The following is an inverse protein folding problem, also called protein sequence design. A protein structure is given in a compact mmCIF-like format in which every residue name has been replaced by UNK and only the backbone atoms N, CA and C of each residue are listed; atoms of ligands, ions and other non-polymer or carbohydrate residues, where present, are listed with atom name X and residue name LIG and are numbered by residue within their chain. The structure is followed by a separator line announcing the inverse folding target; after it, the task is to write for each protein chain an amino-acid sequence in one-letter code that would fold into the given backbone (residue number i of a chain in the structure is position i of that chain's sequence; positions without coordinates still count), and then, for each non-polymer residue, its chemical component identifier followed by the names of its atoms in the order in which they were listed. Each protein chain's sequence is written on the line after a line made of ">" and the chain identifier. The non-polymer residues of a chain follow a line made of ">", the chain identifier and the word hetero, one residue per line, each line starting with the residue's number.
data_IF_635043390658
#
_entry.id   IF_635043390658
#
_cell.length_a   1.000
_cell.length_b   1.000
_cell.length_c   1.000
_cell.angle_alpha   90.00
_cell.angle_beta   90.00
_cell.angle_gamma   90.00
#
_symmetry.space_group_name_H-M   'P 1'
#
loop_
_entity.id
_entity.type
_entity.pdbx_description
1 polymer ?
#
# COMPACT_ATOMS: atom_id res chain seq x y z
N UNK A 1 8.56 -14.26 5.33
CA UNK A 1 9.92 -14.88 4.42
C UNK A 1 9.26 -15.62 3.18
N UNK A 2 7.80 -15.91 2.89
CA UNK A 2 7.09 -16.87 1.78
C UNK A 2 6.98 -16.33 0.84
N UNK A 3 6.91 -14.24 0.81
CA UNK A 3 6.64 -13.65 -0.46
C UNK A 3 8.00 -13.56 -1.18
N UNK A 4 9.14 -13.71 -0.49
CA UNK A 4 10.33 -13.54 -0.86
C UNK A 4 10.69 -14.56 -1.45
N UNK A 5 10.27 -15.93 -1.33
CA UNK A 5 10.30 -17.13 -1.73
C UNK A 5 9.32 -17.29 -3.08
N UNK A 6 8.21 -16.48 -2.96
CA UNK A 6 7.46 -16.47 -4.08
C UNK A 6 8.03 -15.78 -5.08
N UNK A 7 8.44 -14.58 -4.80
CA UNK A 7 9.01 -13.62 -5.65
C UNK A 7 10.42 -14.34 -6.21
N UNK A 8 11.36 -15.32 -5.35
CA UNK A 8 12.09 -15.43 -6.39
C UNK A 8 11.89 -17.28 -7.26
N UNK A 9 10.49 -17.45 -6.92
CA UNK A 9 10.53 -18.46 -7.71
C UNK A 9 9.22 -17.50 -8.89
N UNK A 10 8.82 -16.73 -8.93
CA UNK A 10 8.59 -16.47 -9.97
C UNK A 10 9.00 -15.51 -10.58
N UNK A 11 10.27 -14.88 -10.19
CA UNK A 11 11.31 -14.25 -11.43
C UNK A 11 12.53 -15.74 -11.85
N UNK A 12 12.39 -16.55 -11.76
CA UNK A 12 12.96 -17.59 -12.12
C UNK A 12 12.00 -18.51 -13.26
N UNK A 13 10.33 -18.35 -12.98
CA UNK A 13 9.84 -18.53 -13.79
C UNK A 13 9.98 -18.10 -14.87
N UNK A 14 9.68 -16.56 -14.89
CA UNK A 14 9.66 -15.77 -16.06
C UNK A 14 11.31 -16.15 -17.13
N UNK A 15 12.16 -15.77 -16.27
CA UNK A 15 13.72 -16.56 -16.64
C UNK A 15 13.78 -17.27 -17.92
N UNK A 16 13.19 -18.77 -17.18
CA UNK A 16 12.84 -19.68 -17.62
C UNK A 16 11.97 -19.51 -18.98
N UNK A 17 10.66 -19.34 -18.82
CA UNK A 17 9.79 -19.14 -19.70
C UNK A 17 10.24 -18.14 -20.79
N UNK A 18 11.12 -17.27 -20.62
CA UNK A 18 11.57 -16.38 -21.62
C UNK A 18 12.47 -16.65 -22.42
N UNK A 19 13.27 -17.95 -21.94
CA UNK A 19 14.32 -18.54 -22.51
C UNK A 19 13.87 -19.94 -23.39
N UNK A 20 12.37 -19.94 -23.27
CA UNK A 20 11.73 -21.39 -23.92
C UNK A 20 11.56 -20.76 -25.39
N UNK A 21 11.76 -22.16 -26.15
CA UNK A 21 11.55 -22.60 -27.61
C UNK A 21 9.95 -21.84 -28.09
N UNK A 22 8.90 -21.81 -26.76
CA UNK A 22 7.72 -21.95 -27.61
C UNK A 22 7.16 -19.86 -27.39
N UNK A 23 7.06 -19.96 -28.81
CA UNK A 23 6.40 -19.05 -28.76
C UNK A 23 5.36 -17.84 -27.56
N UNK A 24 4.06 -19.32 -27.68
CA UNK A 24 3.13 -18.76 -26.50
C UNK A 24 4.03 -18.90 -25.12
N UNK A 25 4.90 -19.25 -24.48
CA UNK A 25 5.07 -19.75 -23.47
C UNK A 25 6.29 -18.19 -23.38
N UNK A 26 6.77 -17.98 -24.13
CA UNK A 26 7.80 -16.84 -24.36
C UNK A 26 6.61 -15.21 -24.19
N UNK A 27 5.72 -15.20 -24.64
CA UNK A 27 4.37 -14.30 -24.77
C UNK A 27 3.09 -14.13 -23.54
N UNK A 28 3.42 -15.81 -22.75
CA UNK A 28 2.63 -15.43 -21.52
C UNK A 28 3.99 -15.26 -20.56
N UNK A 29 5.06 -14.73 -20.58
CA UNK A 29 6.49 -14.51 -19.89
C UNK A 29 6.17 -12.93 -19.97
N UNK A 30 6.23 -12.18 -21.13
CA UNK A 30 6.13 -11.24 -21.24
C UNK A 30 4.54 -10.34 -20.68
N UNK A 31 3.86 -11.17 -20.71
CA UNK A 31 2.20 -10.98 -19.75
C UNK A 31 2.75 -11.30 -18.26
N UNK A 32 3.22 -11.88 -17.84
CA UNK A 32 3.44 -12.32 -16.21
C UNK A 32 4.19 -11.03 -15.88
N UNK A 33 5.62 -10.80 -16.69
CA UNK A 33 6.58 -9.58 -16.21
C UNK A 33 6.12 -8.35 -16.36
N UNK A 34 4.46 -8.06 -17.37
CA UNK A 34 3.51 -6.89 -16.95
C UNK A 34 2.98 -6.84 -15.47
N UNK A 35 2.26 -8.37 -15.21
CA UNK A 35 1.60 -8.66 -14.10
C UNK A 35 2.50 -8.62 -12.45
N UNK A 36 3.68 -8.84 -13.00
CA UNK A 36 4.08 -8.61 -11.32
C UNK A 36 4.45 -7.07 -10.61
N UNK A 37 3.98 -7.53 -9.78
CA UNK A 37 3.87 -6.43 -8.42
C UNK A 37 5.66 -5.55 -8.66
N UNK A 38 5.72 -4.61 -8.82
CA UNK A 38 7.48 -3.59 -9.00
C UNK A 38 7.72 -4.09 -7.86
N UNK A 39 9.31 -4.14 -7.77
CA UNK A 39 10.02 -4.12 -6.55
C UNK A 39 9.99 -2.79 -5.22
N UNK A 40 9.33 -2.10 -5.25
CA UNK A 40 9.03 -0.86 -4.69
C UNK A 40 7.20 -1.22 -4.12
N UNK A 41 6.49 -1.82 -4.92
CA UNK A 41 5.65 -2.64 -3.99
C UNK A 41 5.89 -3.85 -3.30
N UNK A 42 6.47 -4.36 -4.17
CA UNK A 42 7.11 -5.53 -2.80
C UNK A 42 7.87 -5.07 -2.04
N UNK A 43 8.42 -4.14 -1.73
CA UNK A 43 8.53 -3.66 -0.57
C UNK A 43 7.68 -2.70 0.78
N UNK A 44 6.21 -2.86 -0.01
CA UNK A 44 5.36 -2.93 0.90
C UNK A 44 4.81 -4.03 1.85
N UNK A 45 5.43 -3.37 3.14
CA UNK A 45 5.39 -4.58 4.55
C UNK A 45 3.68 -4.55 5.04
N UNK A 46 3.10 -5.65 4.10
CA UNK A 46 1.81 -6.02 4.91
C UNK A 46 1.53 -6.62 5.65
N UNK A 47 2.73 -7.15 6.64
CA UNK A 47 2.63 -7.70 7.51
C UNK A 47 2.26 -7.03 8.79
N UNK A 48 2.29 -5.62 8.99
CA UNK A 48 1.14 -4.92 9.37
C UNK A 48 -0.03 -5.07 9.78
N UNK A 49 -0.80 -5.38 8.46
CA UNK A 49 -1.90 -5.05 7.93
C UNK A 49 -2.48 -6.63 8.31
N UNK A 50 -1.42 -7.92 8.18
CA UNK A 50 -1.73 -9.32 8.59
C UNK A 50 -1.92 -9.44 10.22
N UNK A 51 -1.54 -8.72 10.98
CA UNK A 51 -1.07 -8.80 12.28
C UNK A 51 -2.81 -8.16 13.22
N UNK A 52 -3.74 -7.29 12.45
CA UNK A 52 -4.99 -7.12 12.38
C UNK A 52 -5.42 -8.57 12.78
N UNK A 53 -5.14 -9.70 12.27
CA UNK A 53 -6.09 -11.04 12.07
C UNK A 53 -5.48 -11.92 13.04
N UNK A 54 -4.27 -11.57 14.02
CA UNK A 54 -3.30 -12.09 14.77
C UNK A 54 -3.39 -12.20 16.08
N UNK A 55 -4.58 -10.98 16.56
CA UNK A 55 -4.80 -11.12 18.16
C UNK A 55 -5.06 -12.07 18.63
N UNK A 56 -4.11 -12.98 19.32
CA UNK A 56 -4.14 -13.56 20.92
C UNK A 56 -4.67 -14.57 21.13
N UNK A 57 -4.09 -16.11 21.41
CA UNK A 57 -4.82 -16.69 22.52
C UNK A 57 -3.38 -17.19 22.87
N UNK A 58 -2.70 -17.18 24.21
CA UNK A 58 -1.84 -17.94 24.90
C UNK A 58 -2.22 -19.60 25.03
N UNK A 59 -1.62 -20.34 24.86
CA UNK A 59 -1.95 -21.95 25.28
C UNK A 59 -2.74 -22.80 24.36
N UNK A 60 -2.60 -23.96 24.06
CA UNK A 60 -2.94 -25.11 23.67
C UNK A 60 -2.45 -25.61 23.65
N UNK A 61 -2.11 -27.16 24.56
CA UNK A 61 -1.53 -28.40 24.96
C UNK A 61 -1.39 -29.19 23.80
N UNK A 62 -0.65 -30.05 23.42
CA UNK A 62 -0.56 -30.93 22.48
C UNK A 62 -1.25 -32.30 22.68
N UNK A 63 -1.99 -32.26 21.75
CA UNK A 63 -2.59 -33.10 21.15
C UNK A 63 -2.47 -34.04 19.85
N UNK A 64 -2.74 -35.45 19.19
CA UNK A 64 -2.02 -36.15 18.06
C UNK A 64 -2.00 -35.86 16.65
N UNK A 65 -1.47 -36.47 15.94
CA UNK A 65 -1.91 -36.18 13.99
C UNK A 65 -2.82 -37.07 13.95
N UNK A 66 -3.64 -36.14 13.20
CA UNK A 66 -4.24 -36.29 11.49
C UNK A 66 -4.49 -34.96 11.15
N UNK A 67 -3.52 -35.03 10.25
CA UNK A 67 -3.93 -34.42 8.33
C UNK A 67 -4.99 -33.24 8.62
N UNK A 68 -4.08 -31.52 8.46
CA UNK A 68 -4.70 -30.86 7.62
C UNK A 68 -3.53 -29.78 6.83
N UNK A 69 -3.99 -29.89 5.50
CA UNK A 69 -3.15 -29.26 4.79
C UNK A 69 -2.86 -27.43 5.24
N UNK A 70 -1.68 -27.61 6.23
CA UNK A 70 -1.90 -26.24 6.66
C UNK A 70 -0.84 -25.09 5.46
N UNK A 71 -1.97 -24.34 4.83
CA UNK A 71 -1.23 -22.98 4.22
C UNK A 71 -1.40 -21.65 4.87
N UNK A 72 -0.17 -21.14 5.85
CA UNK A 72 0.48 -19.41 5.91
C UNK A 72 1.65 -19.63 6.32
N UNK A 73 1.94 -18.10 5.65
CA UNK A 73 3.48 -17.31 5.29
C UNK A 73 4.25 -17.26 7.02
N UNK A 74 3.63 -17.71 7.69
CA UNK A 74 4.20 -17.54 9.25
C UNK A 74 4.51 -18.59 10.11
N UNK A 75 4.06 -19.99 9.91
CA UNK A 75 4.34 -21.19 10.38
C UNK A 75 3.01 -21.59 11.70
N UNK A 76 2.40 -20.34 12.04
CA UNK A 76 0.75 -20.35 13.36
C UNK A 76 -0.07 -20.95 12.99
N UNK A 77 -0.28 -21.78 13.66
CA UNK A 77 -1.51 -22.72 13.35
C UNK A 77 -2.99 -22.22 13.42
N UNK A 78 -3.22 -21.90 12.81
CA UNK A 78 -4.82 -21.47 12.51
C UNK A 78 -5.85 -22.33 13.11
N UNK A 79 -6.35 -22.25 14.30
CA UNK A 79 -7.55 -23.37 14.70
C UNK A 79 -8.85 -23.18 14.05
N UNK A 80 -8.87 -23.01 12.72
CA UNK A 80 -10.80 -22.71 12.29
C UNK A 80 -11.55 -23.40 12.40
N UNK A 81 -11.63 -24.30 13.88
CA UNK A 81 -12.42 -25.08 14.41
C UNK A 81 -13.36 -24.15 15.69
N UNK A 82 -12.33 -22.98 15.45
CA UNK A 82 -12.81 -21.73 16.61
C UNK A 82 -13.61 -20.53 15.79
N UNK A 83 -14.70 -20.12 16.17
CA UNK A 83 -15.33 -18.71 15.51
C UNK A 83 -13.81 -17.68 15.85
N UNK A 84 -14.16 -17.15 14.44
CA UNK A 84 -13.14 -15.86 14.67
C UNK A 84 -14.05 -14.63 15.44
N UNK A 85 -13.17 -13.83 16.36
CA UNK A 85 -13.48 -13.32 17.17
C UNK A 85 -13.98 -11.52 16.52
N UNK A 86 -14.78 -11.21 16.03
CA UNK A 86 -15.22 -10.18 15.20
C UNK A 86 -15.30 -8.43 16.13
N UNK A 87 -15.06 -8.67 17.00
CA UNK A 87 -15.31 -7.07 18.35
C UNK A 87 -14.39 -6.56 17.80
N UNK A 88 -14.76 -5.31 17.41
CA UNK A 88 -13.81 -4.05 17.10
C UNK A 88 -13.33 -4.11 15.82
N UNK A 89 -13.23 -5.24 15.04
CA UNK A 89 -12.75 -5.52 13.64
C UNK A 89 -12.83 -4.53 12.88
N UNK A 90 -13.93 -3.93 12.33
CA UNK A 90 -13.70 -2.50 11.73
C UNK A 90 -12.75 -1.65 11.83
N UNK A 91 -12.75 -1.08 13.58
CA UNK A 91 -12.14 0.06 13.73
C UNK A 91 -10.45 -0.48 13.80
N UNK A 92 -9.77 -2.29 14.28
CA UNK A 92 -8.84 -2.19 13.85
C UNK A 92 -8.09 -1.86 12.63
N UNK A 93 -9.23 -2.56 11.77
CA UNK A 93 -8.71 -2.21 10.06
C UNK A 93 -8.90 -1.23 9.37
N UNK A 94 -9.33 0.10 10.34
CA UNK A 94 -9.34 1.67 10.01
C UNK A 94 -8.07 2.05 10.58
N UNK A 95 -7.91 2.01 11.67
CA UNK A 95 -6.66 2.05 12.01
C UNK A 95 -5.28 1.69 11.77
N UNK A 96 -5.24 0.66 11.04
CA UNK A 96 -4.17 0.16 10.20
C UNK A 96 -3.96 0.87 8.55
N UNK A 97 -5.23 0.76 8.28
CA UNK A 97 -5.39 1.62 7.48
C UNK A 97 -4.90 2.81 7.22
N UNK A 98 -4.94 3.75 8.51
CA UNK A 98 -4.77 5.35 9.21
C UNK A 98 -3.08 5.43 8.97
N UNK A 99 -2.27 4.17 9.84
CA UNK A 99 -0.81 3.64 10.17
C UNK A 99 -0.29 3.56 8.77
N UNK A 100 -0.97 2.89 7.92
CA UNK A 100 -0.49 2.49 6.14
C UNK A 100 -0.41 3.87 5.68
N UNK A 101 -1.52 4.46 5.41
CA UNK A 101 -1.60 6.04 4.52
C UNK A 101 -0.57 7.08 5.59
N UNK A 102 -0.67 7.26 6.73
CA UNK A 102 0.67 8.10 7.07
C UNK A 102 2.20 7.27 6.76
N UNK A 103 2.50 5.66 6.58
CA UNK A 103 3.53 5.58 6.10
C UNK A 103 4.59 5.39 5.38
N UNK A 104 3.30 5.46 4.15
CA UNK A 104 3.48 5.24 2.53
C UNK A 104 3.30 7.10 1.79
N UNK A 105 2.13 8.02 2.82
CA UNK A 105 1.70 8.86 2.06
C UNK A 105 2.17 9.92 3.36
N UNK A 106 2.98 10.15 3.33
CA UNK A 106 4.11 11.05 4.21
C UNK A 106 4.08 12.60 3.22
N UNK A 107 2.57 13.17 2.76
CA UNK A 107 3.06 13.99 1.81
C UNK A 107 2.42 14.76 2.86
N UNK A 108 3.56 16.26 2.59
CA UNK A 108 3.23 17.57 2.96
C UNK A 108 1.93 18.40 3.21
N UNK A 109 1.88 18.84 4.69
CA UNK A 109 -0.02 19.09 4.80
C UNK A 109 -0.02 20.42 3.58
N UNK A 110 0.70 21.31 3.05
CA UNK A 110 1.18 22.22 2.29
C UNK A 110 0.50 22.00 1.07
N UNK A 111 0.77 20.55 0.13
CA UNK A 111 0.48 20.25 -0.97
C UNK A 111 -0.56 19.28 -1.00
N UNK A 112 -1.41 18.39 -0.24
CA UNK A 112 -2.88 18.48 0.01
C UNK A 112 -3.49 19.14 0.08
N UNK A 113 -3.31 20.64 1.49
CA UNK A 113 -3.96 21.72 1.08
C UNK A 113 -4.40 22.67 -0.51
N UNK A 114 -3.34 22.38 -0.82
CA UNK A 114 -3.25 23.02 -2.18
C UNK A 114 -4.00 22.47 -3.31
N UNK A 115 -3.96 21.03 -3.46
CA UNK A 115 -4.36 19.91 -4.38
C UNK A 115 -5.97 19.77 -3.77
N UNK A 116 -6.14 20.33 -2.57
CA UNK A 116 -7.75 20.25 -2.03
C UNK A 116 -8.55 21.39 -2.82
N UNK A 117 -7.61 22.45 -2.34
CA UNK A 117 -7.96 24.17 -3.17
C UNK A 117 -8.10 24.37 -4.40
N UNK A 118 -7.50 22.69 -5.50
CA UNK A 118 -7.45 23.51 -6.86
C UNK A 118 -8.73 21.94 -7.14
N UNK A 119 -8.74 20.74 -6.27
CA UNK A 119 -10.06 20.26 -6.80
C UNK A 119 -11.15 20.84 -6.65
N UNK A 120 -11.66 21.15 -7.75
CA UNK A 120 -13.77 21.96 -7.48
C UNK A 120 -14.60 21.38 -6.93
N UNK A 121 -14.36 20.13 -6.59
CA UNK A 121 -15.23 19.75 -5.64
C UNK A 121 -14.97 19.45 -4.36
N UNK A 122 -13.72 19.88 -3.72
CA UNK A 122 -13.21 19.78 -2.52
C UNK A 122 -12.81 21.62 -2.21
N UNK A 123 -12.98 22.62 -3.30
CA UNK A 123 -12.78 24.13 -2.99
C UNK A 123 -13.70 25.08 -2.07
N UNK A 124 -14.37 23.92 -1.57
CA UNK A 124 -15.58 25.26 -1.04
C UNK A 124 -14.38 24.86 0.36
N UNK A 125 -13.92 23.49 0.78
CA UNK A 125 -13.38 23.62 2.21
C UNK A 125 -14.01 23.39 3.10
N UNK A 126 -15.39 22.95 3.13
CA UNK A 126 -16.43 23.11 4.11
C UNK A 126 -16.35 22.41 5.39
N UNK A 127 -15.45 21.53 5.18
CA UNK A 127 -14.88 20.36 6.48
C UNK A 127 -13.33 20.89 7.43
N UNK A 128 -12.95 21.70 6.60
CA UNK A 128 -11.67 22.43 7.09
C UNK A 128 -11.92 24.03 8.36
N UNK A 129 -11.15 23.90 9.14
CA UNK A 129 -11.29 25.28 9.83
C UNK A 129 -11.36 26.64 9.10
N UNK A 130 -11.17 27.66 9.91
CA UNK A 130 -10.87 29.26 9.06
C UNK A 130 -9.35 29.21 8.42
N UNK A 131 -8.76 28.89 9.65
CA UNK A 131 -7.54 28.71 9.55
C UNK A 131 -6.89 27.68 8.42
N UNK A 132 -7.07 26.75 8.10
CA UNK A 132 -6.49 25.92 7.14
C UNK A 132 -6.95 26.35 5.86
N UNK A 133 -7.87 27.16 5.49
CA UNK A 133 -8.55 27.74 4.16
C UNK A 133 -7.96 28.74 4.03
N UNK A 134 -7.22 29.90 4.79
CA UNK A 134 -6.68 30.86 4.53
C UNK A 134 -5.07 30.84 4.50
N UNK A 135 -4.44 29.51 5.45
CA UNK A 135 -3.19 29.01 4.94
C UNK A 135 -3.00 28.19 3.61
N UNK A 136 -4.20 27.63 3.22
CA UNK A 136 -4.34 26.88 1.93
C UNK A 136 -4.43 27.60 0.83
N UNK A 137 -4.99 29.32 0.66
CA UNK A 137 -4.80 30.07 -0.11
C UNK A 137 -3.68 31.10 -0.32
N UNK A 138 -2.99 31.44 1.33
CA UNK A 138 -2.02 31.62 1.14
C UNK A 138 -0.31 30.95 0.70
N UNK A 139 -0.73 29.63 0.67
CA UNK A 139 0.00 28.69 0.39
C UNK A 139 0.30 28.82 -1.50
N UNK A 140 -1.32 28.77 -1.91
CA UNK A 140 -1.55 28.73 -3.42
C UNK A 140 -0.76 30.64 -3.95
N UNK A 141 -1.36 31.43 -3.42
CA UNK A 141 -0.47 32.59 -3.46
C UNK A 141 1.08 32.64 -3.78
N UNK A 142 1.55 32.42 -2.66
CA UNK A 142 3.41 31.95 -2.84
C UNK A 142 3.77 31.48 -3.85
N UNK A 143 2.92 30.18 -4.21
CA UNK A 143 3.47 29.30 -5.28
C UNK A 143 2.73 30.02 -6.94
N UNK A 144 2.15 30.53 -6.86
CA UNK A 144 1.83 31.19 -8.01
C UNK A 144 2.94 32.38 -7.89
N UNK A 145 3.39 33.59 -7.25
CA UNK A 145 4.32 34.32 -7.41
C UNK A 145 5.40 34.11 -7.65
N UNK A 146 6.07 33.13 -7.00
CA UNK A 146 6.98 31.83 -7.62
C UNK A 146 7.41 31.60 -8.57
N UNK A 147 5.98 31.02 -9.45
CA UNK A 147 6.03 30.48 -10.73
C UNK A 147 5.78 31.80 -11.63
N UNK A 148 5.10 32.88 -11.30
CA UNK A 148 5.45 34.33 -12.02
C UNK A 148 6.76 35.00 -12.12
N UNK A 149 7.45 35.23 -11.22
CA UNK A 149 8.92 35.72 -10.97
C UNK A 149 9.72 34.62 -11.91
N UNK A 150 9.46 33.35 -11.97
CA UNK A 150 10.07 32.13 -12.29
C UNK A 150 10.12 32.26 -14.41
N UNK A 151 9.05 32.60 -14.51
CA UNK A 151 8.24 32.75 -15.81
C UNK A 151 9.43 33.90 -16.75
N UNK A 152 8.96 35.37 -16.04
CA UNK A 152 10.10 36.21 -16.39
C UNK A 152 11.02 36.14 -16.60
N UNK A 153 11.85 35.29 -15.62
CA UNK A 153 13.22 34.88 -15.55
C UNK A 153 14.00 34.15 -16.93
N UNK A 154 12.72 33.56 -17.69
CA UNK A 154 13.09 32.39 -18.53
C UNK A 154 12.71 33.78 -19.92
N UNK A 155 11.72 34.62 -19.85
CA UNK A 155 11.54 35.24 -21.13
C UNK A 155 12.68 36.30 -21.42
N UNK A 156 13.40 37.05 -20.84
CA UNK A 156 14.40 37.99 -20.40
C UNK A 156 15.75 37.19 -21.09
N UNK A 157 16.47 36.06 -21.68
CA UNK A 157 17.02 35.15 -21.60
C UNK A 157 16.60 34.75 -23.71
#
# INVERSE_FOLDING_TARGET
>A
KRLLQIKHAIKLMEATMSADNNYIIRKDAIRLKFLMITEEEWKLDLTNMLTIFDEEEENIVDIDEELEIIITANGGKFKLSQPQNTDNLVEKVKENLYKALDHYWDTPLDCSLIAMLLDPRCKSMKKLNSWERDKAIDLLREKYDLLSIRNESITNL
#
